data_IF_935629104213
#
_entry.id   IF_935629104213
#
_cell.length_a   1.000
_cell.length_b   1.000
_cell.length_c   1.000
_cell.angle_alpha   90.00
_cell.angle_beta   90.00
_cell.angle_gamma   90.00
#
_symmetry.space_group_name_H-M   'P 1'
#
loop_
_entity.id
_entity.type
_entity.pdbx_description
1 polymer ?
#
# COMPACT_ATOMS: atom_id res chain seq x y z
N UNK A 1 -6.15 -5.79 19.22
CA UNK A 1 -5.58 -4.47 18.96
C UNK A 1 -5.91 -3.48 19.54
N UNK A 2 -4.55 -2.55 19.07
CA UNK A 2 -4.72 -1.23 19.20
C UNK A 2 -5.91 -0.13 18.65
N UNK A 3 -6.25 0.44 18.95
CA UNK A 3 -6.44 1.61 18.22
C UNK A 3 -5.41 2.45 16.65
N UNK A 4 -6.09 2.66 15.75
CA UNK A 4 -5.26 3.37 15.10
C UNK A 4 -4.90 4.57 15.63
N UNK A 5 -3.61 5.05 15.71
CA UNK A 5 -3.37 6.51 16.12
C UNK A 5 -3.57 6.93 15.12
N UNK A 6 -4.19 8.95 15.46
CA UNK A 6 -4.86 9.40 14.66
C UNK A 6 -6.29 9.46 13.86
N UNK A 7 -7.30 9.98 13.62
CA UNK A 7 -8.26 9.67 12.67
C UNK A 7 -8.00 8.83 11.45
N UNK A 8 -7.85 7.58 11.07
CA UNK A 8 -7.04 7.09 10.19
C UNK A 8 -7.91 6.66 9.33
N UNK A 9 -9.21 6.61 9.65
CA UNK A 9 -10.31 6.60 8.51
C UNK A 9 -10.26 7.18 7.41
N UNK A 10 -10.43 6.40 6.51
CA UNK A 10 -10.18 7.31 4.99
C UNK A 10 -10.75 6.54 3.73
N UNK A 11 -11.07 6.91 3.12
CA UNK A 11 -12.23 6.75 1.70
C UNK A 11 -10.77 6.91 0.29
N UNK A 12 -10.41 5.69 -0.29
CA UNK A 12 -9.23 5.27 -1.59
C UNK A 12 -10.07 4.97 -2.26
N UNK A 13 -10.16 5.58 -3.28
CA UNK A 13 -10.50 5.24 -4.65
C UNK A 13 -9.43 4.10 -5.31
N UNK A 14 -9.94 2.88 -5.69
CA UNK A 14 -9.17 2.09 -6.54
C UNK A 14 -9.86 1.59 -8.27
N UNK A 15 -9.22 1.38 -8.78
CA UNK A 15 -9.76 1.23 -9.99
C UNK A 15 -10.26 -0.26 -10.07
N UNK A 16 -10.83 -0.61 -11.48
CA UNK A 16 -11.75 -1.90 -11.88
C UNK A 16 -10.76 -3.31 -10.99
N UNK A 17 -9.63 -3.72 -11.84
CA UNK A 17 -8.72 -3.86 -11.32
C UNK A 17 -8.32 -4.65 -9.58
N UNK A 18 -7.86 -3.52 -9.21
CA UNK A 18 -7.64 -3.62 -7.31
C UNK A 18 -9.26 -4.16 -6.85
N UNK A 19 -10.60 -3.60 -7.54
CA UNK A 19 -11.68 -3.94 -6.85
C UNK A 19 -11.76 -5.68 -7.30
N UNK A 20 -11.48 -6.06 -8.16
CA UNK A 20 -12.01 -7.03 -9.07
C UNK A 20 -11.02 -8.63 -8.13
N UNK A 21 -10.03 -7.94 -7.92
CA UNK A 21 -8.63 -8.78 -6.99
C UNK A 21 -9.17 -8.85 -5.71
N UNK A 22 -9.82 -7.53 -4.94
CA UNK A 22 -10.49 -7.46 -3.55
C UNK A 22 -12.14 -8.61 -3.51
N UNK A 23 -12.43 -8.33 -4.67
CA UNK A 23 -13.66 -9.19 -4.99
C UNK A 23 -13.17 -10.54 -4.53
N UNK A 24 -12.21 -11.18 -5.35
CA UNK A 24 -11.80 -12.42 -5.59
C UNK A 24 -11.17 -13.00 -4.58
N UNK A 25 -10.18 -12.23 -3.82
CA UNK A 25 -9.76 -12.15 -2.64
C UNK A 25 -10.83 -12.66 -1.39
N UNK A 26 -11.39 -11.93 -1.14
CA UNK A 26 -13.30 -11.86 -0.11
C UNK A 26 -13.55 -13.50 -0.83
N UNK A 27 -13.92 -13.57 -1.86
CA UNK A 27 -14.45 -14.88 -2.33
C UNK A 27 -13.18 -16.26 -1.56
N UNK A 28 -12.23 -15.92 -1.89
CA UNK A 28 -11.32 -17.28 -1.33
C UNK A 28 -11.30 -17.21 0.01
N UNK A 29 -11.42 -15.70 0.49
CA UNK A 29 -11.41 -16.23 2.07
C UNK A 29 -12.61 -16.56 3.01
N UNK A 30 -13.89 -16.46 1.92
CA UNK A 30 -14.78 -17.32 2.94
C UNK A 30 -15.24 -18.67 2.35
N UNK A 31 -14.69 -19.03 0.76
CA UNK A 31 -14.36 -20.64 1.16
C UNK A 31 -13.36 -20.98 1.93
N UNK A 32 -11.98 -20.54 2.24
CA UNK A 32 -11.11 -20.94 3.20
C UNK A 32 -11.91 -20.86 5.03
N UNK A 33 -13.10 -20.11 5.20
CA UNK A 33 -13.63 -20.20 6.59
C UNK A 33 -14.23 -21.17 6.62
N UNK A 34 -15.36 -21.71 5.50
CA UNK A 34 -15.65 -22.67 5.04
C UNK A 34 -15.11 -24.14 5.48
N UNK A 35 -14.20 -23.98 4.44
CA UNK A 35 -13.31 -25.28 4.65
C UNK A 35 -12.69 -25.78 5.91
N UNK A 36 -11.76 -24.52 6.44
CA UNK A 36 -11.43 -24.77 8.04
C UNK A 36 -12.48 -25.05 8.91
N UNK A 37 -13.64 -24.56 8.75
CA UNK A 37 -14.68 -24.73 10.17
C UNK A 37 -14.35 -24.38 11.26
N UNK A 38 -14.77 -25.63 12.38
CA UNK A 38 -13.84 -25.14 13.59
C UNK A 38 -12.26 -24.92 13.68
N UNK A 39 -11.72 -24.52 13.12
CA UNK A 39 -10.05 -24.82 12.59
C UNK A 39 -9.69 -23.43 12.25
N UNK A 40 -10.61 -22.51 11.86
CA UNK A 40 -10.90 -21.04 11.27
C UNK A 40 -10.11 -20.33 12.73
N UNK A 41 -9.36 -18.97 12.73
CA UNK A 41 -9.02 -18.40 13.45
C UNK A 41 -9.57 -17.03 13.56
N UNK A 42 -10.56 -17.04 13.72
CA UNK A 42 -11.71 -15.57 13.70
C UNK A 42 -10.55 -14.26 14.66
N UNK A 43 -10.50 -13.42 14.03
CA UNK A 43 -10.15 -11.91 14.32
C UNK A 43 -11.18 -10.84 15.35
N UNK A 44 -11.08 -10.74 16.48
CA UNK A 44 -11.15 -9.21 17.34
C UNK A 44 -10.40 -8.38 17.78
N UNK A 45 -11.23 -7.36 17.29
CA UNK A 45 -10.77 -5.75 17.98
C UNK A 45 -11.24 -6.21 19.71
N UNK A 46 -10.26 -5.84 20.48
CA UNK A 46 -10.56 -5.91 21.68
C UNK A 46 -10.93 -4.76 22.71
N UNK A 47 -11.01 -2.95 21.54
CA UNK A 47 -10.65 -1.72 21.77
C UNK A 47 -12.21 -1.46 21.24
N UNK A 48 -12.90 -0.63 22.08
CA UNK A 48 -13.66 0.56 21.81
C UNK A 48 -13.71 1.84 21.50
N UNK A 49 -13.73 2.76 20.14
CA UNK A 49 -13.06 3.83 19.86
C UNK A 49 -13.90 5.22 20.34
N UNK A 50 -15.59 5.07 20.33
CA UNK A 50 -16.04 5.97 21.38
C UNK A 50 -16.01 5.87 22.81
N UNK A 51 -15.32 5.12 23.41
CA UNK A 51 -15.18 5.21 25.02
C UNK A 51 -13.32 5.12 25.05
N UNK A 52 -12.68 4.71 24.09
CA UNK A 52 -11.63 4.64 24.59
C UNK A 52 -11.02 4.02 25.48
N UNK A 53 -11.74 2.70 25.71
CA UNK A 53 -11.47 1.69 26.44
C UNK A 53 -11.10 0.22 25.95
N UNK A 54 -10.57 -0.83 26.28
CA UNK A 54 -10.74 -2.17 26.24
C UNK A 54 -12.24 -2.54 26.35
N UNK A 55 -12.55 -3.47 25.55
CA UNK A 55 -13.84 -4.41 25.40
C UNK A 55 -13.51 -5.47 26.41
N UNK A 56 -14.64 -5.80 27.13
CA UNK A 56 -14.59 -7.12 28.11
C UNK A 56 -14.66 -8.18 26.50
N UNK A 57 -14.63 -9.34 27.23
CA UNK A 57 -14.18 -10.58 26.07
C UNK A 57 -15.56 -10.83 26.02
N UNK A 58 -16.98 -10.19 26.15
CA UNK A 58 -18.21 -10.84 25.81
C UNK A 58 -18.58 -10.07 24.75
N UNK A 59 -17.80 -8.59 24.54
CA UNK A 59 -18.10 -7.42 23.94
C UNK A 59 -17.27 -7.60 21.96
N UNK A 60 -16.43 -8.30 22.58
CA UNK A 60 -15.32 -8.49 20.86
C UNK A 60 -15.91 -8.46 19.80
N UNK A 61 -15.48 -7.19 19.26
CA UNK A 61 -16.18 -7.33 17.83
C UNK A 61 -15.17 -7.76 16.86
N UNK A 62 -16.00 -8.74 15.86
CA UNK A 62 -15.21 -9.37 14.73
C UNK A 62 -14.68 -8.53 13.25
N UNK A 63 -13.40 -8.69 13.21
CA UNK A 63 -12.73 -7.85 12.08
C UNK A 63 -12.35 -8.88 11.51
N UNK A 64 -12.70 -8.43 9.95
CA UNK A 64 -12.05 -9.36 9.01
C UNK A 64 -10.64 -8.40 8.02
N UNK A 65 -10.16 -9.31 7.76
CA UNK A 65 -8.69 -8.30 7.37
C UNK A 65 -8.69 -9.41 5.76
N UNK A 66 -8.36 -7.61 5.18
CA UNK A 66 -8.48 -8.12 3.50
C UNK A 66 -6.98 -8.95 3.38
N UNK A 67 -5.87 -8.44 4.13
CA UNK A 67 -4.67 -9.27 4.23
C UNK A 67 -4.46 -10.26 5.54
N UNK A 68 -5.11 -11.44 4.92
CA UNK A 68 -4.89 -13.05 6.14
C UNK A 68 -4.72 -13.91 5.46
N UNK A 69 -3.66 -14.71 6.36
CA UNK A 69 -3.15 -16.38 5.79
C UNK A 69 -4.33 -17.12 5.88
N UNK A 70 -4.09 -18.24 4.93
CA UNK A 70 -5.09 -19.13 5.18
C UNK A 70 -5.67 -19.15 6.65
N UNK A 71 -6.77 -20.19 6.57
CA UNK A 71 -7.14 -20.46 8.05
C UNK A 71 -7.62 -19.28 9.01
N UNK A 72 -7.60 -17.85 8.72
CA UNK A 72 -7.79 -16.85 9.51
C UNK A 72 -6.61 -16.10 10.23
N UNK A 73 -5.57 -16.70 9.54
CA UNK A 73 -4.53 -16.40 10.51
C UNK A 73 -3.69 -14.68 10.18
N UNK A 74 -3.30 -14.16 11.17
CA UNK A 74 -2.99 -12.63 10.96
C UNK A 74 -1.51 -12.85 10.14
N UNK A 75 -1.76 -11.67 9.23
CA UNK A 75 -0.07 -11.43 7.99
C UNK A 75 0.37 -10.40 9.06
N UNK A 76 1.67 -11.15 9.60
CA UNK A 76 2.30 -10.55 10.60
C UNK A 76 3.30 -9.79 9.11
N UNK A 77 3.87 -8.33 9.21
CA UNK A 77 5.70 -7.89 9.12
C UNK A 77 6.51 -8.79 8.23
N UNK A 78 6.48 -9.56 9.81
CA UNK A 78 7.42 -10.80 9.88
C UNK A 78 7.58 -12.19 8.45
N UNK A 79 6.30 -12.33 8.20
CA UNK A 79 6.33 -12.78 6.95
C UNK A 79 6.99 -12.60 5.76
N UNK A 80 7.20 -11.21 5.80
CA UNK A 80 7.92 -10.51 4.33
C UNK A 80 9.28 -10.90 4.67
N UNK A 81 9.74 -11.28 5.72
CA UNK A 81 11.70 -11.80 6.31
C UNK A 81 11.82 -12.29 5.08
N UNK A 82 11.28 -13.76 4.53
CA UNK A 82 11.64 -14.38 3.98
C UNK A 82 11.63 -13.96 2.12
N UNK A 83 10.81 -12.90 2.01
CA UNK A 83 10.93 -12.40 0.43
C UNK A 83 11.98 -11.62 0.74
N UNK A 84 12.32 -10.49 1.97
CA UNK A 84 13.26 -9.45 1.78
C UNK A 84 14.79 -10.26 1.64
N UNK A 85 14.66 -11.37 2.45
CA UNK A 85 15.67 -11.75 2.19
C UNK A 85 16.23 -12.21 0.75
N UNK A 86 15.32 -13.29 -0.08
CA UNK A 86 14.94 -13.28 -1.44
C UNK A 86 15.70 -12.33 -2.13
N UNK A 87 14.94 -11.05 -1.89
CA UNK A 87 14.98 -9.91 -3.00
C UNK A 87 16.84 -9.53 -2.91
N UNK A 88 17.23 -9.88 -1.19
CA UNK A 88 18.19 -9.34 -1.00
C UNK A 88 19.74 -10.26 -1.15
N UNK A 89 19.18 -11.63 -2.48
CA UNK A 89 20.30 -12.94 -2.52
C UNK A 89 20.82 -13.20 -0.79
N UNK A 90 19.54 -13.32 -0.08
CA UNK A 90 20.30 -13.59 1.47
C UNK A 90 19.59 -14.99 1.24
N UNK A 91 18.95 -15.67 0.67
CA UNK A 91 17.98 -16.84 0.77
C UNK A 91 18.64 -18.05 0.00
N UNK A 92 18.23 -19.50 0.40
CA UNK A 92 19.30 -20.19 -0.92
C UNK A 92 18.49 -20.05 -2.11
N UNK A 93 19.62 -20.59 -2.93
CA UNK A 93 19.24 -20.65 -4.64
C UNK A 93 18.80 -18.79 -5.49
N UNK A 94 18.71 -18.15 -3.93
CA UNK A 94 18.39 -16.46 -4.98
C UNK A 94 19.74 -15.95 -5.32
N UNK A 95 19.46 -15.19 -6.32
CA UNK A 95 20.17 -14.17 -7.10
C UNK A 95 19.54 -12.52 -6.27
N UNK A 96 20.63 -12.33 -6.37
CA UNK A 96 20.50 -10.80 -5.51
C UNK A 96 19.86 -9.12 -6.86
N UNK A 97 18.91 -9.28 -5.93
CA UNK A 97 17.64 -8.06 -6.84
C UNK A 97 18.15 -6.70 -6.72
N UNK A 98 18.04 -6.59 -5.31
CA UNK A 98 18.31 -5.11 -4.70
C UNK A 98 19.13 -5.06 -3.58
N UNK A 99 19.92 -4.53 -2.97
CA UNK A 99 20.60 -4.41 -1.24
C UNK A 99 19.65 -3.51 -0.68
N UNK A 100 18.72 -2.19 -1.17
CA UNK A 100 18.55 -1.74 -1.00
C UNK A 100 16.79 -1.53 -0.94
N UNK A 101 16.58 -2.84 -1.02
CA UNK A 101 14.95 -2.85 -0.85
C UNK A 101 14.15 -3.18 0.84
N UNK A 102 13.37 -2.44 1.01
CA UNK A 102 12.57 -2.91 1.91
C UNK A 102 11.32 -3.11 1.64
N UNK A 103 9.88 -3.25 2.40
CA UNK A 103 8.43 -3.43 2.13
C UNK A 103 8.19 -2.11 1.95
N UNK A 104 9.05 -0.65 2.24
CA UNK A 104 8.19 0.55 2.02
C UNK A 104 8.56 1.22 0.41
N UNK A 105 9.66 -0.14 -0.47
CA UNK A 105 10.10 0.67 -1.31
C UNK A 105 8.76 0.41 -2.49
N UNK A 106 8.01 -0.24 -2.04
CA UNK A 106 6.85 -0.85 -2.94
C UNK A 106 5.50 0.44 -2.81
N UNK A 107 5.51 1.46 -1.66
CA UNK A 107 4.71 2.73 -1.40
C UNK A 107 5.72 3.56 -1.75
N UNK A 108 6.94 3.83 -2.53
CA UNK A 108 7.71 4.90 -2.88
C UNK A 108 7.31 4.79 -4.51
N UNK A 109 7.24 3.38 -4.82
CA UNK A 109 7.19 3.45 -6.43
C UNK A 109 6.01 3.69 -6.59
N UNK A 110 4.71 3.25 -6.39
CA UNK A 110 3.44 3.70 -6.37
C UNK A 110 3.51 5.49 -6.53
N UNK A 111 4.41 6.04 -5.01
CA UNK A 111 3.99 7.17 -5.22
C UNK A 111 4.99 8.23 -6.57
N UNK A 112 5.41 7.47 -6.50
CA UNK A 112 6.78 7.83 -8.11
C UNK A 112 5.85 7.71 -9.32
N UNK A 113 5.31 6.45 -9.16
CA UNK A 113 4.44 6.13 -10.61
C UNK A 113 3.10 7.74 -10.35
N UNK A 114 2.26 7.75 -9.40
CA UNK A 114 1.15 8.53 -9.62
C UNK A 114 2.07 10.00 -10.17
N UNK A 115 2.99 10.57 -9.61
CA UNK A 115 4.18 11.49 -9.75
C UNK A 115 4.38 11.78 -11.26
N UNK A 116 4.93 10.62 -11.78
CA UNK A 116 5.42 10.26 -13.08
C UNK A 116 4.22 10.55 -14.29
N UNK A 117 2.49 10.59 -13.78
CA UNK A 117 1.67 10.47 -14.38
C UNK A 117 1.02 11.64 -14.36
N UNK A 118 1.55 12.70 -13.57
CA UNK A 118 1.40 14.13 -13.63
C UNK A 118 0.23 14.25 -12.25
N UNK A 119 -0.62 13.36 -11.58
CA UNK A 119 -1.10 13.46 -10.27
C UNK A 119 -0.45 14.76 -9.31
N UNK A 120 -1.33 15.70 -8.83
CA UNK A 120 -0.65 16.80 -8.30
C UNK A 120 -0.60 16.15 -6.43
N UNK A 121 0.91 17.14 -6.29
CA UNK A 121 1.37 16.41 -5.08
C UNK A 121 0.45 16.72 -4.04
N UNK A 122 -0.51 17.17 -3.22
CA UNK A 122 -1.53 16.94 -2.34
C UNK A 122 -2.64 16.12 -2.96
N UNK A 123 -2.13 15.25 -3.86
CA UNK A 123 -3.66 14.49 -4.11
C UNK A 123 -2.78 13.39 -3.80
N UNK A 124 -1.52 12.79 -3.84
CA UNK A 124 -0.78 11.73 -3.53
C UNK A 124 -0.42 12.07 -2.50
N UNK A 125 -0.50 12.73 -0.94
CA UNK A 125 -0.51 12.98 0.07
C UNK A 125 -1.63 12.70 0.49
N UNK A 126 -2.60 12.99 0.18
CA UNK A 126 -3.75 12.81 0.60
C UNK A 126 -3.81 11.18 -0.26
N UNK A 127 -3.84 10.41 -0.91
CA UNK A 127 -4.16 9.33 -1.06
C UNK A 127 -3.03 8.46 -0.60
N UNK A 128 -1.85 8.28 0.32
CA UNK A 128 -0.75 8.37 1.15
C UNK A 128 -1.29 8.05 2.49
N UNK A 129 -2.01 9.16 3.00
CA UNK A 129 -2.47 9.52 4.13
C UNK A 129 -1.48 9.91 5.05
N UNK A 130 -0.67 10.91 4.70
CA UNK A 130 0.73 11.45 5.23
C UNK A 130 0.05 12.97 5.65
N UNK A 131 0.34 12.47 7.03
CA UNK A 131 -0.13 14.31 7.74
C UNK A 131 1.30 15.35 7.06
N UNK A 132 2.13 15.01 7.33
CA UNK A 132 3.17 15.92 6.52
C UNK A 132 3.56 15.83 4.79
N UNK A 133 2.97 16.89 4.22
CA UNK A 133 3.79 16.83 2.73
C UNK A 133 5.14 16.57 2.57
N UNK A 134 6.30 16.95 3.46
CA UNK A 134 7.19 16.75 2.99
C UNK A 134 7.74 15.17 3.03
N UNK A 135 7.39 14.68 3.98
CA UNK A 135 7.26 12.53 3.88
C UNK A 135 7.07 12.33 2.54
N UNK A 136 6.15 13.67 1.91
CA UNK A 136 5.72 12.67 0.63
C UNK A 136 6.72 12.90 -0.49
N UNK A 137 7.02 14.37 -0.90
CA UNK A 137 8.16 14.95 -1.21
C UNK A 137 9.23 14.45 -1.26
N UNK A 138 9.55 13.43 -0.46
CA UNK A 138 10.94 12.40 0.07
C UNK A 138 10.86 11.88 -1.21
N UNK A 139 9.56 10.98 -1.49
CA UNK A 139 9.59 10.08 -2.32
C UNK A 139 9.49 10.38 -4.16
N UNK A 140 9.14 11.79 -4.14
CA UNK A 140 9.64 12.33 -5.34
C UNK A 140 10.32 13.47 -6.16
N UNK A 141 11.05 13.94 -4.57
CA UNK A 141 12.55 14.62 -5.06
C UNK A 141 13.82 14.13 -6.23
N UNK A 142 13.23 12.85 -6.28
CA UNK A 142 14.33 11.96 -7.06
C UNK A 142 13.98 12.00 -8.57
N UNK A 143 14.63 13.00 -9.69
CA UNK A 143 14.82 12.95 -10.81
C UNK A 143 14.68 11.87 -11.66
N UNK A 144 13.74 11.21 -11.77
CA UNK A 144 13.77 10.30 -13.12
C UNK A 144 13.92 10.22 -14.45
N UNK A 145 14.50 9.53 -15.27
CA UNK A 145 15.02 9.52 -16.67
C UNK A 145 13.31 10.12 -17.11
N UNK A 146 12.18 9.51 -16.85
CA UNK A 146 11.37 9.82 -17.85
C UNK A 146 10.85 11.03 -17.28
N UNK A 147 11.25 12.35 -16.11
CA UNK A 147 11.04 13.24 -16.32
C UNK A 147 11.73 14.38 -16.93
N UNK A 148 13.06 13.58 -16.77
CA UNK A 148 14.00 14.52 -18.00
C UNK A 148 13.52 14.44 -19.36
N UNK A 149 12.87 12.99 -19.90
CA UNK A 149 12.81 12.95 -21.08
C UNK A 149 11.05 14.21 -21.22
N UNK A 150 10.40 14.22 -20.17
CA UNK A 150 9.15 15.13 -20.09
C UNK A 150 9.70 16.48 -20.38
N UNK A 151 11.10 16.70 -19.45
CA UNK A 151 10.84 18.20 -19.49
C UNK A 151 11.95 18.12 -21.05
N UNK A 152 12.41 17.57 -21.23
CA UNK A 152 13.19 17.32 -23.25
C UNK A 152 12.37 17.92 -23.76
N UNK A 153 11.80 17.26 -23.87
CA UNK A 153 10.33 17.56 -25.18
C UNK A 153 9.28 18.79 -24.91
N UNK A 154 8.96 19.01 -23.78
CA UNK A 154 8.59 20.02 -23.33
C UNK A 154 9.16 21.38 -23.88
N UNK A 155 10.93 21.47 -23.79
CA UNK A 155 11.93 22.59 -23.79
C UNK A 155 12.23 22.62 -25.47
N UNK A 156 12.08 21.32 -25.85
CA UNK A 156 12.61 21.36 -27.24
C UNK A 156 11.00 21.32 -28.31
N UNK A 157 9.85 20.95 -27.37
CA UNK A 157 8.51 20.57 -28.25
C UNK A 157 7.99 22.28 -28.21
N UNK A 158 8.45 23.41 -27.97
CA UNK A 158 8.44 24.80 -27.86
C UNK A 158 9.27 25.24 -29.00
N UNK A 159 8.96 24.72 -30.31
CA UNK A 159 9.43 25.36 -31.44
C UNK A 159 8.46 26.54 -31.97
N UNK A 160 9.20 27.21 -31.79
CA UNK A 160 8.74 28.96 -31.88
C UNK A 160 8.22 28.81 -33.42
N UNK A 161 7.65 28.55 -34.14
CA UNK A 161 6.96 28.59 -35.60
C UNK A 161 5.61 29.49 -35.39
N UNK A 162 5.89 30.59 -35.03
CA UNK A 162 4.64 31.51 -34.97
C UNK A 162 4.97 32.67 -35.02
N UNK A 163 4.86 33.33 -36.28
CA UNK A 163 4.78 34.80 -37.19
C UNK A 163 6.04 35.43 -37.04
N UNK A 164 6.81 35.25 -38.53
CA UNK A 164 7.09 36.26 -39.06
C UNK A 164 6.81 36.01 -40.93
N UNK A 165 5.67 36.50 -40.98
CA UNK A 165 5.29 37.34 -41.63
C UNK A 165 5.54 38.92 -41.79
#
# INVERSE_FOLDING_TARGET
MYVPKYDSSRTVTVGNNVLALLKRTLEFQLTDKETCGEYYQENYMNYDEETHSLLSLNDLRPVHFVNAKQGGLLAHPRNMQHTSRSIHGKAKNCTLISEEWDFHSLRHTHATILYEAGVPMPLIQKRLGHINIQTTKRYTDHVTKKMLSMLDEVINGDNIDNNLE
#
